data_IF_002691175027
#
_entry.id   IF_002691175027
#
_cell.length_a   1.000
_cell.length_b   1.000
_cell.length_c   1.000
_cell.angle_alpha   90.00
_cell.angle_beta   90.00
_cell.angle_gamma   90.00
#
_symmetry.space_group_name_H-M   'P 1'
#
loop_
_entity.id
_entity.type
_entity.pdbx_description
1 polymer ?
#
# COMPACT_ATOMS: atom_id res chain seq x y z
N UNK A 1 14.87 16.26 3.33
CA UNK A 1 13.32 15.40 3.41
C UNK A 1 12.42 15.85 4.41
N UNK A 2 11.38 15.90 4.25
CA UNK A 2 10.30 16.11 5.30
C UNK A 2 9.53 14.43 5.67
N UNK A 3 10.12 14.48 6.51
CA UNK A 3 9.64 13.15 7.45
C UNK A 3 8.49 13.37 7.82
N UNK A 4 7.49 12.84 7.51
CA UNK A 4 5.72 12.62 7.85
C UNK A 4 5.65 12.30 9.51
N UNK A 5 4.76 11.83 9.78
CA UNK A 5 5.03 11.09 11.29
C UNK A 5 6.36 9.92 11.19
N UNK A 6 6.89 10.41 12.04
CA UNK A 6 8.54 9.36 12.15
C UNK A 6 7.89 7.41 12.27
N UNK A 7 9.15 6.71 12.17
CA UNK A 7 8.65 5.61 12.66
C UNK A 7 8.65 5.39 14.44
N UNK A 8 7.86 5.02 15.19
CA UNK A 8 7.88 4.40 16.80
C UNK A 8 9.35 4.41 17.39
N UNK A 9 9.68 5.41 18.32
CA UNK A 9 11.15 5.02 19.12
C UNK A 9 10.62 3.75 20.39
N UNK A 10 9.28 3.12 20.55
CA UNK A 10 9.10 2.60 21.27
C UNK A 10 8.40 1.44 20.35
N UNK A 11 8.43 -0.05 20.36
CA UNK A 11 7.91 -1.59 19.82
C UNK A 11 7.24 -1.37 20.77
N UNK A 12 5.90 -1.87 19.70
CA UNK A 12 4.44 -2.82 20.50
C UNK A 12 5.06 -3.53 21.17
N UNK A 13 4.54 -4.08 22.33
CA UNK A 13 5.03 -5.94 23.38
C UNK A 13 4.62 -6.61 22.43
N UNK A 14 4.83 -7.75 22.73
CA UNK A 14 5.37 -8.67 21.46
C UNK A 14 6.06 -8.76 19.97
N UNK A 15 6.59 -7.48 19.51
CA UNK A 15 7.31 -7.46 18.68
C UNK A 15 8.73 -7.63 18.63
N UNK A 16 9.28 -8.58 19.33
CA UNK A 16 10.85 -8.33 19.22
C UNK A 16 11.68 -8.54 17.75
N UNK A 17 12.97 -8.17 17.98
CA UNK A 17 13.89 -7.71 16.86
C UNK A 17 14.21 -9.21 16.41
N UNK A 18 14.36 -9.29 15.43
CA UNK A 18 15.11 -10.33 14.67
C UNK A 18 16.32 -10.32 15.06
N UNK A 19 17.34 -11.41 15.43
CA UNK A 19 18.61 -11.03 15.86
C UNK A 19 19.66 -11.34 14.45
N UNK A 20 20.73 -11.44 14.36
CA UNK A 20 21.83 -11.47 13.96
C UNK A 20 21.37 -10.79 12.40
N UNK A 21 20.40 -9.97 12.19
CA UNK A 21 20.11 -9.24 11.00
C UNK A 21 21.28 -8.40 10.06
N UNK A 22 22.10 -8.14 8.85
CA UNK A 22 22.52 -7.53 8.58
C UNK A 22 22.35 -5.69 8.83
N UNK A 23 22.92 -4.70 9.15
CA UNK A 23 22.29 -3.49 8.82
C UNK A 23 22.39 -3.23 7.04
N UNK A 24 21.19 -2.23 6.81
CA UNK A 24 20.63 -2.09 5.60
C UNK A 24 21.89 -0.87 5.18
N UNK A 25 22.19 -1.10 4.11
CA UNK A 25 23.51 0.14 3.65
C UNK A 25 23.00 -0.09 2.24
N UNK A 26 22.33 0.87 2.29
CA UNK A 26 21.69 1.23 0.72
C UNK A 26 22.59 1.65 -0.15
N UNK A 27 23.96 1.84 -0.25
CA UNK A 27 25.27 1.20 -0.96
C UNK A 27 25.35 0.02 -2.04
N UNK A 28 25.14 -1.14 -0.97
CA UNK A 28 25.14 -2.38 -1.22
C UNK A 28 23.78 -2.55 -1.59
N UNK A 29 22.55 -2.65 -1.05
CA UNK A 29 20.89 -3.23 -0.83
C UNK A 29 20.34 -2.60 -2.33
N UNK A 30 20.76 -1.21 -2.55
CA UNK A 30 20.03 -0.94 -3.32
C UNK A 30 20.49 -0.72 -5.09
N UNK A 31 19.44 -1.03 -5.86
CA UNK A 31 20.04 -0.68 -7.43
C UNK A 31 18.80 0.19 -7.83
N UNK A 32 18.35 1.16 -7.59
CA UNK A 32 17.72 1.89 -8.45
C UNK A 32 17.14 2.28 -9.45
N UNK A 33 16.30 1.95 -10.46
CA UNK A 33 16.30 2.04 -11.98
C UNK A 33 14.61 2.53 -12.12
N UNK A 34 14.87 3.66 -12.50
CA UNK A 34 13.06 4.10 -12.54
C UNK A 34 12.81 3.33 -13.44
N UNK A 35 11.63 3.59 -13.81
CA UNK A 35 10.24 2.74 -14.57
C UNK A 35 10.97 3.63 -15.95
N UNK A 36 10.56 3.00 -17.47
CA UNK A 36 10.70 3.39 -18.13
C UNK A 36 8.68 4.51 -18.84
N UNK A 37 7.89 4.39 -18.04
CA UNK A 37 6.94 4.75 -17.97
C UNK A 37 5.68 4.71 -16.94
N UNK A 38 4.81 5.25 -17.56
CA UNK A 38 3.42 5.17 -15.84
C UNK A 38 2.59 5.32 -17.17
N UNK A 39 1.08 4.54 -16.08
CA UNK A 39 -0.21 4.54 -17.08
C UNK A 39 -0.89 5.59 -16.18
N UNK A 40 -1.57 6.42 -16.84
CA UNK A 40 -2.47 7.47 -15.92
C UNK A 40 -4.18 6.74 -15.71
N UNK A 41 -4.39 6.92 -14.95
CA UNK A 41 -6.16 6.58 -14.11
C UNK A 41 -7.02 7.34 -15.19
N UNK A 42 -6.72 8.52 -16.34
CA UNK A 42 -7.49 8.67 -17.07
C UNK A 42 -7.07 7.64 -18.38
N UNK A 43 -6.24 6.46 -18.81
CA UNK A 43 -5.79 5.42 -19.58
C UNK A 43 -6.48 4.39 -18.79
N UNK A 44 -7.31 4.55 -17.47
CA UNK A 44 -8.19 3.08 -16.85
C UNK A 44 -9.41 3.74 -16.87
N UNK A 45 -9.86 4.80 -17.60
CA UNK A 45 -11.31 5.22 -17.80
C UNK A 45 -11.81 6.02 -16.58
N UNK A 46 -10.80 6.14 -15.43
CA UNK A 46 -11.26 7.11 -14.68
C UNK A 46 -11.48 8.84 -15.47
N UNK A 47 -12.85 9.26 -14.67
CA UNK A 47 -13.12 10.80 -14.95
C UNK A 47 -12.17 11.69 -14.05
N UNK A 48 -11.87 12.92 -14.56
CA UNK A 48 -11.28 14.20 -14.12
C UNK A 48 -11.45 14.92 -12.97
N UNK A 49 -12.73 14.62 -12.57
CA UNK A 49 -13.42 14.65 -11.00
C UNK A 49 -13.51 13.68 -10.24
N UNK A 50 -12.70 12.07 -10.53
CA UNK A 50 -12.63 11.69 -9.79
C UNK A 50 -11.52 11.59 -9.29
N UNK A 51 -10.08 12.17 -10.61
CA UNK A 51 -8.75 12.42 -10.25
C UNK A 51 -8.41 13.48 -9.65
N UNK A 52 -9.45 14.47 -9.42
CA UNK A 52 -9.34 15.62 -9.05
C UNK A 52 -8.90 15.73 -7.45
N UNK A 53 -9.66 14.98 -6.49
CA UNK A 53 -9.48 14.44 -5.14
C UNK A 53 -8.20 13.73 -4.66
N UNK A 54 -7.67 12.83 -5.89
CA UNK A 54 -6.51 11.62 -5.64
C UNK A 54 -5.26 12.60 -5.33
N UNK A 55 -4.27 11.61 -4.71
CA UNK A 55 -2.72 12.03 -4.29
C UNK A 55 -1.98 12.15 -5.76
N UNK A 56 -2.54 11.85 -6.53
CA UNK A 56 -2.02 11.67 -8.27
C UNK A 56 -2.47 10.97 -9.15
N UNK A 57 -2.55 11.59 -10.40
CA UNK A 57 -3.17 11.16 -11.58
C UNK A 57 -2.71 9.99 -12.06
N UNK A 58 -1.38 9.49 -11.50
CA UNK A 58 -0.14 8.16 -12.03
C UNK A 58 -1.32 7.14 -11.39
N UNK A 59 -1.90 6.33 -12.36
CA UNK A 59 -2.42 4.97 -12.06
C UNK A 59 -1.08 4.03 -11.85
N UNK A 60 -0.51 3.66 -12.38
CA UNK A 60 0.79 2.64 -12.25
C UNK A 60 1.92 2.73 -12.80
N UNK A 61 3.27 1.84 -12.86
CA UNK A 61 4.45 2.07 -13.81
C UNK A 61 4.68 0.89 -14.28
N UNK A 62 5.07 0.88 -15.16
CA UNK A 62 6.36 -0.26 -15.82
C UNK A 62 7.17 -0.60 -14.26
N UNK A 63 7.74 -1.84 -14.79
CA UNK A 63 8.50 -2.43 -13.83
C UNK A 63 9.70 -1.51 -13.71
N UNK A 64 10.23 -1.26 -12.48
CA UNK A 64 11.53 -0.34 -11.94
C UNK A 64 12.26 -1.15 -10.43
N UNK A 65 13.52 -1.08 -10.95
CA UNK A 65 14.07 -1.90 -9.77
C UNK A 65 14.12 -0.95 -8.73
N UNK A 66 14.77 -1.64 -7.42
CA UNK A 66 14.81 -1.05 -6.33
C UNK A 66 16.03 -1.71 -5.79
N UNK A 67 16.27 -2.63 -5.60
CA UNK A 67 17.17 -4.16 -5.16
C UNK A 67 18.16 -4.11 -5.61
N UNK A 68 19.16 -4.16 -5.22
CA UNK A 68 20.81 -5.15 -6.06
C UNK A 68 20.28 -6.89 -5.63
N UNK A 69 21.12 -7.52 -6.56
CA UNK A 69 20.65 -9.15 -6.05
C UNK A 69 20.98 -9.53 -4.83
N UNK A 70 21.81 -8.78 -3.94
CA UNK A 70 22.18 -8.46 -2.23
C UNK A 70 21.57 -8.78 -2.03
N UNK A 71 20.86 -7.30 -2.20
CA UNK A 71 19.21 -6.64 -1.54
C UNK A 71 18.15 -7.34 -1.56
N UNK A 72 18.25 -8.00 -2.34
CA UNK A 72 17.02 -9.28 -2.65
C UNK A 72 17.34 -10.68 -2.13
N UNK A 73 18.75 -10.67 -1.88
CA UNK A 73 18.91 -12.36 -1.37
C UNK A 73 18.63 -11.67 0.56
N UNK A 74 18.58 -10.65 0.75
CA UNK A 74 18.82 -10.54 2.19
C UNK A 74 17.19 -9.77 2.53
N UNK A 75 16.72 -9.48 1.79
CA UNK A 75 15.02 -9.31 1.73
C UNK A 75 14.33 -10.79 1.72
N UNK A 76 14.80 -11.82 1.19
CA UNK A 76 13.95 -13.33 1.15
C UNK A 76 14.40 -14.01 2.40
N UNK A 77 15.59 -13.61 2.82
CA UNK A 77 15.80 -14.69 4.12
C UNK A 77 15.16 -13.72 5.37
N UNK A 78 15.16 -12.15 5.27
CA UNK A 78 14.41 -11.60 5.87
C UNK A 78 12.60 -12.15 5.48
N UNK A 79 12.54 -12.37 4.74
CA UNK A 79 10.87 -12.44 4.64
C UNK A 79 10.62 -14.03 5.00
N UNK A 80 11.62 -14.80 4.88
CA UNK A 80 11.29 -16.35 5.57
C UNK A 80 11.51 -16.26 7.26
N UNK A 81 12.49 -15.59 7.53
CA UNK A 81 12.18 -15.25 8.98
C UNK A 81 11.11 -14.90 9.91
N UNK A 82 10.43 -14.14 8.87
CA UNK A 82 9.27 -13.39 9.65
C UNK A 82 8.12 -14.02 9.55
N UNK A 83 8.03 -14.97 8.60
CA UNK A 83 7.15 -16.20 8.29
C UNK A 83 6.46 -16.83 9.35
N UNK A 84 6.90 -17.08 10.15
CA UNK A 84 6.53 -17.54 11.53
C UNK A 84 5.64 -16.43 12.42
N UNK A 85 5.58 -15.41 12.11
CA UNK A 85 4.76 -14.04 12.67
C UNK A 85 3.22 -14.55 11.63
N UNK A 86 3.18 -15.05 10.59
CA UNK A 86 2.13 -15.08 9.06
C UNK A 86 0.37 -14.96 10.25
N UNK A 87 -0.01 -14.14 9.37
CA UNK A 87 -1.41 -14.47 9.90
C UNK A 87 -2.45 -14.66 8.62
N UNK A 88 -3.71 -14.57 9.01
CA UNK A 88 -4.59 -14.58 7.68
C UNK A 88 -5.17 -13.08 7.53
N UNK A 89 -5.37 -12.84 6.98
CA UNK A 89 -5.90 -11.27 6.30
C UNK A 89 -8.00 -11.36 5.94
N UNK A 90 -8.19 -12.41 7.21
CA UNK A 90 -9.84 -12.65 6.58
C UNK A 90 -9.87 -13.45 5.85
N UNK A 91 -10.62 -13.08 4.32
CA UNK A 91 -10.98 -14.11 3.76
C UNK A 91 -10.81 -13.38 2.17
N UNK A 92 -9.35 -12.21 1.97
CA UNK A 92 -8.86 -12.10 1.26
C UNK A 92 -7.51 -12.39 0.68
N UNK A 93 -6.77 -12.48 1.59
CA UNK A 93 -5.27 -13.71 1.86
C UNK A 93 -4.70 -14.30 3.07
N UNK A 94 -4.65 -15.47 2.36
CA UNK A 94 -4.57 -16.56 3.16
C UNK A 94 -3.28 -16.35 4.41
N UNK A 95 -2.00 -15.81 3.89
CA UNK A 95 -0.67 -16.00 4.46
C UNK A 95 -0.27 -14.68 4.26
N UNK A 96 0.03 -14.19 5.08
CA UNK A 96 0.79 -12.39 5.32
C UNK A 96 1.32 -12.32 6.73
N UNK A 97 2.02 -11.14 6.42
CA UNK A 97 3.09 -10.77 7.98
C UNK A 97 2.77 -8.58 7.92
N UNK A 98 1.90 -8.33 8.66
CA UNK A 98 1.69 -7.16 9.17
C UNK A 98 2.89 -6.55 9.85
N UNK A 99 3.09 -5.31 10.10
CA UNK A 99 3.88 -4.29 10.95
C UNK A 99 5.70 -5.64 11.27
N UNK A 100 5.58 -6.12 9.69
CA UNK A 100 7.09 -6.42 10.08
C UNK A 100 8.45 -5.61 10.28
N UNK A 101 8.50 -4.57 10.16
CA UNK A 101 9.30 -2.97 10.14
C UNK A 101 9.22 -2.58 11.71
N UNK A 102 8.30 -3.59 12.70
CA UNK A 102 8.19 -3.38 13.77
C UNK A 102 9.22 -5.16 14.43
N UNK A 103 9.41 -5.83 13.60
CA UNK A 103 10.18 -6.97 13.81
C UNK A 103 11.48 -6.91 13.26
N UNK A 104 11.59 -6.55 12.00
CA UNK A 104 13.38 -6.39 11.22
C UNK A 104 13.77 -5.11 11.30
N UNK A 105 14.43 -4.92 11.75
CA UNK A 105 15.55 -3.54 11.49
C UNK A 105 15.79 -3.21 9.96
N UNK A 106 16.34 -4.41 9.21
CA UNK A 106 16.73 -4.64 7.74
C UNK A 106 15.39 -3.71 7.04
N UNK A 107 14.21 -4.53 7.20
CA UNK A 107 13.18 -4.29 6.79
C UNK A 107 12.47 -3.02 6.41
N UNK A 108 12.84 -2.60 7.93
CA UNK A 108 12.53 -0.97 8.20
C UNK A 108 12.99 -0.11 7.94
N UNK A 109 14.33 -0.33 7.71
CA UNK A 109 15.55 0.90 7.07
C UNK A 109 15.36 0.92 5.56
N UNK A 110 14.82 -0.02 4.98
CA UNK A 110 14.81 -0.49 3.56
C UNK A 110 12.91 0.43 3.32
N UNK A 111 12.28 0.08 3.78
CA UNK A 111 10.91 0.44 4.18
C UNK A 111 11.05 2.57 4.20
N UNK A 112 11.69 2.33 4.96
CA UNK A 112 12.48 4.16 5.43
C UNK A 112 13.28 4.81 4.41
N UNK A 113 13.43 4.35 3.33
CA UNK A 113 14.67 4.77 2.65
C UNK A 113 14.54 6.07 2.28
N UNK A 114 15.41 6.85 2.29
CA UNK A 114 15.42 8.16 1.95
C UNK A 114 15.10 8.19 -0.03
N UNK A 115 16.35 7.66 -0.28
CA UNK A 115 16.75 6.95 -1.82
C UNK A 115 15.87 6.44 -2.79
N UNK A 116 14.46 5.56 -2.02
CA UNK A 116 13.65 4.63 -1.87
C UNK A 116 12.33 5.90 -2.66
N UNK A 117 12.42 6.59 -1.36
CA UNK A 117 10.93 7.87 -1.40
C UNK A 117 11.31 8.64 -2.31
N UNK A 118 12.64 9.19 -2.78
CA UNK A 118 12.84 9.78 -3.46
C UNK A 118 12.74 9.28 -4.84
N UNK A 119 12.88 8.19 -5.53
CA UNK A 119 12.64 7.76 -6.47
C UNK A 119 10.61 7.00 -6.79
N UNK A 120 10.04 6.87 -5.64
CA UNK A 120 8.81 6.96 -5.54
C UNK A 120 7.88 8.32 -5.46
N UNK A 121 8.70 9.47 -5.74
CA UNK A 121 8.01 10.74 -5.27
C UNK A 121 8.20 11.45 -7.13
N UNK A 122 8.77 10.95 -7.74
CA UNK A 122 9.34 10.69 -9.47
C UNK A 122 8.26 10.28 -9.85
N UNK A 123 8.32 9.39 -9.29
CA UNK A 123 7.49 8.21 -10.25
C UNK A 123 5.54 8.71 -9.94
N UNK A 124 5.30 8.80 -8.73
CA UNK A 124 4.17 9.30 -8.43
C UNK A 124 3.54 10.90 -9.23
N UNK A 125 4.86 11.52 -8.93
CA UNK A 125 4.78 13.05 -9.79
C UNK A 125 4.28 14.00 -8.57
N UNK A 126 4.38 12.95 -7.45
CA UNK A 126 3.85 13.86 -6.47
C UNK A 126 5.15 13.77 -5.25
N UNK A 127 4.81 14.83 -4.07
CA UNK A 127 5.87 14.80 -2.97
C UNK A 127 5.11 13.67 -1.91
N UNK A 128 5.58 13.04 -1.84
CA UNK A 128 5.76 11.53 -0.57
C UNK A 128 6.16 11.02 0.67
N UNK A 129 5.77 10.59 1.17
CA UNK A 129 6.72 10.11 2.68
C UNK A 129 6.11 8.56 2.90
N UNK A 130 7.05 7.83 2.95
CA UNK A 130 6.77 6.22 4.02
C UNK A 130 5.39 6.35 4.90
N UNK A 131 4.47 5.32 4.00
CA UNK A 131 3.38 5.48 5.21
C UNK A 131 3.48 6.07 7.27
N UNK A 132 2.83 6.90 7.42
CA UNK A 132 2.40 7.07 8.48
C UNK A 132 2.12 6.32 9.32
N UNK A 133 1.07 5.27 9.02
CA UNK A 133 0.96 3.82 10.13
C UNK A 133 2.03 2.85 9.45
N UNK A 134 2.68 3.08 10.27
CA UNK A 134 3.81 1.63 9.98
C UNK A 134 3.71 0.27 9.97
N UNK A 135 2.33 -0.33 9.84
CA UNK A 135 1.76 -1.38 9.69
C UNK A 135 1.32 -1.88 8.36
N UNK A 136 1.69 -0.56 7.14
CA UNK A 136 1.65 -0.52 6.13
C UNK A 136 2.70 -0.79 5.86
N UNK A 137 3.77 -0.87 5.98
CA UNK A 137 5.22 -0.25 5.87
C UNK A 137 5.64 -2.05 5.49
N UNK A 138 6.17 -2.31 4.53
CA UNK A 138 6.59 -3.59 4.12
C UNK A 138 6.56 -4.97 4.67
N UNK A 139 4.70 -5.01 4.07
CA UNK A 139 3.84 -5.49 4.24
C UNK A 139 4.34 -7.22 2.95
N UNK A 140 4.31 -8.17 4.36
CA UNK A 140 4.54 -9.21 3.30
C UNK A 140 3.12 -10.06 2.68
N UNK A 141 3.67 -10.84 1.54
CA UNK A 141 2.15 -12.12 1.41
C UNK A 141 2.91 -13.12 0.92
N UNK A 142 2.59 -14.16 1.29
CA UNK A 142 2.80 -15.83 0.88
C UNK A 142 1.94 -16.39 0.02
N UNK A 143 2.34 -17.79 -0.58
CA UNK A 143 1.63 -18.61 -1.73
C UNK A 143 0.51 -19.05 0.11
N UNK A 144 -0.70 -19.53 -1.04
CA UNK A 144 -1.79 -20.10 -0.33
C UNK A 144 -1.49 -21.34 0.32
N UNK A 145 -1.97 -22.08 1.15
CA UNK A 145 -2.24 -23.49 1.30
C UNK A 145 -2.66 -24.68 0.20
N UNK A 146 -3.27 -24.05 -0.65
CA UNK A 146 -3.74 -25.08 -1.75
C UNK A 146 -3.14 -24.41 -3.30
N UNK A 147 -2.94 -25.12 -4.15
CA UNK A 147 -2.80 -24.37 -5.19
C UNK A 147 -3.89 -24.39 -6.15
N UNK A 148 -4.16 -23.03 -7.34
CA UNK A 148 -5.01 -23.11 -7.68
C UNK A 148 -5.92 -21.91 -6.72
N UNK A 149 -6.13 -21.44 -5.44
CA UNK A 149 -6.38 -20.49 -4.41
C UNK A 149 -4.99 -19.05 -5.14
N UNK A 150 -6.27 -18.09 -5.50
CA UNK A 150 -5.25 -16.86 -5.46
C UNK A 150 -4.51 -16.50 -4.37
N UNK A 151 -3.16 -16.17 -5.02
CA UNK A 151 -2.04 -15.48 -3.42
C UNK A 151 -2.79 -14.58 -3.08
N UNK A 152 -3.92 -13.34 -3.68
CA UNK A 152 -4.59 -12.45 -2.95
C UNK A 152 -5.92 -12.13 -4.20
N UNK A 153 -6.85 -12.14 -3.74
CA UNK A 153 -7.91 -11.71 -4.69
C UNK A 153 -7.92 -10.87 -5.77
N UNK A 154 -9.39 -10.45 -6.81
CA UNK A 154 -9.19 -9.66 -7.40
C UNK A 154 -9.53 -8.34 -6.39
N UNK A 155 -8.95 -7.21 -5.57
CA UNK A 155 -9.12 -6.38 -5.26
C UNK A 155 -8.80 -5.18 -5.55
N UNK A 156 -8.72 -3.80 -4.69
CA UNK A 156 -8.45 -2.47 -5.22
C UNK A 156 -7.63 -1.96 -3.72
N UNK A 157 -6.25 -1.81 -3.42
CA UNK A 157 -6.15 -1.37 -1.87
C UNK A 157 -6.48 -0.55 -1.04
N UNK A 158 -6.46 -0.75 0.54
CA UNK A 158 -6.87 0.03 1.13
C UNK A 158 -5.84 1.25 1.70
N UNK A 159 -4.81 1.07 0.56
CA UNK A 159 -4.08 2.32 0.63
C UNK A 159 -3.63 3.22 -0.34
N UNK A 160 -3.75 4.48 0.00
CA UNK A 160 -3.60 5.42 -1.40
C UNK A 160 -2.42 5.45 -2.20
N UNK A 161 -1.32 5.05 -1.83
CA UNK A 161 -0.03 4.96 -2.62
C UNK A 161 0.90 3.53 -2.53
N UNK A 162 1.50 2.91 -3.36
CA UNK A 162 2.46 1.87 -2.34
C UNK A 162 2.74 1.73 -3.96
N UNK A 163 4.28 0.49 -3.69
CA UNK A 163 4.73 -0.30 -4.86
C UNK A 163 4.53 -1.96 -4.01
N UNK A 164 4.58 -3.01 -5.35
CA UNK A 164 4.38 -3.96 -4.97
C UNK A 164 5.87 -4.88 -5.38
N UNK A 165 6.57 -5.25 -4.06
CA UNK A 165 7.93 -5.90 -5.02
C UNK A 165 7.92 -7.39 -5.02
N UNK A 166 8.32 -7.96 -6.23
CA UNK A 166 8.74 -9.63 -6.27
C UNK A 166 9.64 -9.52 -5.51
N UNK A 167 9.25 -10.56 -4.49
CA UNK A 167 10.60 -10.94 -3.37
C UNK A 167 10.91 -12.80 -4.08
N UNK A 168 9.95 -13.47 -4.49
CA UNK A 168 10.56 -14.58 -4.91
C UNK A 168 10.66 -14.15 -6.54
N UNK A 169 11.79 -15.30 -7.02
CA UNK A 169 11.74 -14.98 -8.88
C UNK A 169 10.81 -15.46 -9.67
N UNK A 170 9.93 -14.21 -9.71
CA UNK A 170 8.98 -14.32 -10.72
C UNK A 170 9.24 -14.78 -12.24
N UNK A 171 10.39 -14.98 -12.67
CA UNK A 171 10.61 -15.80 -13.79
C UNK A 171 10.53 -17.20 -14.06
N UNK A 172 10.36 -17.51 -12.46
CA UNK A 172 11.11 -19.05 -12.47
C UNK A 172 9.56 -19.78 -11.94
N UNK A 173 8.49 -18.74 -10.95
CA UNK A 173 7.12 -19.05 -10.45
C UNK A 173 6.22 -19.84 -11.54
N UNK A 174 5.78 -20.82 -11.15
CA UNK A 174 4.52 -21.94 -11.81
C UNK A 174 3.09 -21.04 -11.65
N UNK A 175 2.75 -19.94 -12.34
CA UNK A 175 1.93 -18.93 -12.01
C UNK A 175 1.93 -17.88 -10.81
N UNK A 176 1.40 -17.63 -10.14
CA UNK A 176 1.61 -16.58 -9.00
C UNK A 176 1.45 -14.94 -9.22
N UNK A 177 1.22 -14.78 -10.83
CA UNK A 177 1.49 -13.61 -11.88
C UNK A 177 1.07 -12.62 -10.31
N UNK A 178 1.53 -11.13 -11.14
CA UNK A 178 0.79 -10.01 -10.93
C UNK A 178 0.03 -9.52 -11.59
N UNK A 179 -1.36 -9.36 -11.47
CA UNK A 179 -2.62 -8.91 -12.32
C UNK A 179 -2.96 -7.77 -12.53
N UNK A 180 -3.30 -7.08 -13.58
CA UNK A 180 -3.77 -5.42 -13.41
C UNK A 180 -4.70 -5.22 -14.47
N UNK A 181 -5.61 -5.33 -13.76
CA UNK A 181 -6.99 -5.30 -14.73
C UNK A 181 -7.20 -3.77 -15.14
N UNK A 182 -7.46 -3.56 -16.76
CA UNK A 182 -6.71 -2.56 -17.03
C UNK A 182 -8.58 -1.54 -16.93
N UNK A 183 -8.94 -1.24 -16.14
CA UNK A 183 -10.69 -0.66 -16.36
C UNK A 183 -10.85 -0.27 -14.71
N UNK A 184 -11.88 0.31 -14.61
CA UNK A 184 -12.20 0.98 -13.30
C UNK A 184 -12.67 0.34 -11.63
N UNK A 185 -12.11 1.26 -10.85
CA UNK A 185 -12.71 0.09 -9.94
C UNK A 185 -14.68 0.26 -9.73
N UNK A 186 -15.23 0.80 -10.04
CA UNK A 186 -16.59 0.74 -10.63
C UNK A 186 -16.72 0.07 -11.47
N UNK A 187 -16.30 -0.24 -12.58
CA UNK A 187 -16.01 -1.71 -13.59
C UNK A 187 -16.01 -3.06 -12.85
N UNK A 188 -15.16 -3.18 -12.28
CA UNK A 188 -14.63 -4.59 -11.53
C UNK A 188 -15.91 -4.07 -10.40
N UNK A 189 -16.48 -3.56 -9.50
CA UNK A 189 -17.28 -4.04 -8.72
C UNK A 189 -18.87 -4.33 -9.80
N UNK A 190 -18.88 -3.47 -11.27
CA UNK A 190 -19.86 -3.93 -11.72
C UNK A 190 -19.86 -5.67 -12.21
N UNK A 191 -18.29 -6.19 -12.78
CA UNK A 191 -18.30 -7.49 -12.98
C UNK A 191 -18.21 -8.35 -11.66
N UNK A 192 -17.95 -7.71 -10.54
CA UNK A 192 -18.37 -9.04 -8.75
C UNK A 192 -19.77 -8.89 -8.95
N UNK A 193 -20.54 -7.86 -9.10
CA UNK A 193 -22.12 -7.62 -8.91
C UNK A 193 -22.90 -8.62 -10.29
N UNK A 194 -22.48 -9.13 -11.04
CA UNK A 194 -22.98 -9.93 -12.25
C UNK A 194 -22.24 -11.19 -12.45
N UNK A 195 -21.30 -11.90 -11.01
CA UNK A 195 -20.38 -13.11 -10.76
C UNK A 195 -19.56 -12.68 -11.92
N UNK A 196 -18.76 -12.00 -12.38
CA UNK A 196 -17.76 -12.26 -13.45
C UNK A 196 -16.66 -11.76 -13.07
N UNK A 197 -15.38 -12.31 -13.08
CA UNK A 197 -13.92 -11.93 -13.24
C UNK A 197 -13.55 -10.87 -14.20
N UNK A 198 -12.63 -9.93 -14.03
CA UNK A 198 -11.92 -9.30 -15.14
C UNK A 198 -11.71 -10.08 -16.61
N UNK A 199 -12.05 -9.60 -17.93
CA UNK A 199 -12.18 -10.13 -18.60
C UNK A 199 -10.54 -10.47 -19.49
N UNK A 200 -9.90 -11.46 -19.57
CA UNK A 200 -8.71 -11.67 -20.19
C UNK A 200 -8.13 -11.14 -20.81
N UNK A 201 -8.64 -10.22 -21.80
CA UNK A 201 -7.92 -9.21 -22.70
C UNK A 201 -8.13 -8.14 -21.82
N UNK A 202 -8.81 -7.54 -20.73
CA UNK A 202 -8.69 -6.73 -20.41
C UNK A 202 -7.27 -6.64 -18.51
N UNK A 203 -6.87 -7.45 -18.66
CA UNK A 203 -5.90 -8.50 -17.72
C UNK A 203 -4.48 -7.70 -18.69
N UNK A 204 -3.85 -7.31 -17.71
CA UNK A 204 -1.99 -6.74 -17.73
C UNK A 204 -1.33 -7.96 -16.84
N UNK A 205 -0.35 -8.25 -17.24
CA UNK A 205 0.80 -9.25 -16.53
C UNK A 205 2.04 -8.37 -17.07
N UNK A 206 2.45 -7.47 -16.23
CA UNK A 206 3.62 -6.93 -16.08
C UNK A 206 4.96 -7.83 -16.20
N UNK A 207 5.72 -7.87 -17.45
CA UNK A 207 7.05 -8.32 -17.23
C UNK A 207 8.25 -7.72 -16.52
N UNK A 208 8.14 -8.58 -15.42
CA UNK A 208 8.74 -8.35 -13.76
C UNK A 208 10.19 -8.76 -14.02
N UNK A 209 11.26 -8.69 -13.77
CA UNK A 209 12.62 -9.71 -14.39
C UNK A 209 13.29 -10.29 -13.64
N UNK A 210 13.10 -9.71 -12.08
CA UNK A 210 13.47 -10.72 -11.34
C UNK A 210 13.13 -10.38 -9.89
N UNK A 211 13.44 -10.76 -8.50
CA UNK A 211 13.42 -10.49 -7.59
C UNK A 211 14.22 -8.98 -7.36
N UNK A 212 13.16 -8.24 -5.97
CA UNK A 212 13.79 -6.90 -6.30
C UNK A 212 13.10 -5.41 -6.82
N UNK A 213 12.47 -6.42 -8.23
CA UNK A 213 12.17 -5.54 -9.10
C UNK A 213 10.24 -5.49 -8.04
N UNK A 214 9.46 -4.11 -8.60
CA UNK A 214 8.48 -3.51 -8.41
C UNK A 214 7.57 -3.12 -9.38
N UNK A 215 6.27 -2.72 -8.99
CA UNK A 215 5.48 -2.34 -9.31
C UNK A 215 4.83 -0.77 -8.77
N UNK A 216 5.18 0.38 -9.00
CA UNK A 216 3.92 1.66 -8.24
C UNK A 216 2.92 1.51 -8.34
N UNK A 217 2.02 1.68 -7.19
CA UNK A 217 0.67 1.60 -8.06
C UNK A 217 -0.34 2.66 -7.14
N UNK A 218 -1.00 3.31 -7.49
CA UNK A 218 -2.69 3.92 -6.80
C UNK A 218 -3.27 3.24 -6.71
N UNK A 219 -2.69 2.34 -5.02
CA UNK A 219 -3.30 1.41 -4.87
C UNK A 219 -5.30 1.40 -4.21
N UNK A 220 -5.45 2.57 -3.97
CA UNK A 220 -7.09 2.22 -4.32
C UNK A 220 -7.43 2.39 -5.19
N UNK A 221 -6.76 2.95 -6.30
CA UNK A 221 -7.37 2.74 -7.79
C UNK A 221 -7.20 2.07 -8.72
N UNK A 222 -6.20 1.38 -8.46
CA UNK A 222 -5.59 0.22 -9.44
C UNK A 222 -6.28 -0.93 -8.48
N UNK A 223 -7.56 -1.84 -9.73
CA UNK A 223 -7.87 -3.28 -9.60
C UNK A 223 -6.22 -4.27 -10.00
N UNK A 224 -5.99 -4.87 -8.71
CA UNK A 224 -5.12 -6.30 -9.04
C UNK A 224 -5.61 -7.32 -8.34
N UNK A 225 -4.45 -8.34 -8.65
CA UNK A 225 -4.37 -9.27 -7.56
C UNK A 225 -3.36 -9.87 -7.91
N UNK A 226 -2.84 -10.86 -7.15
CA UNK A 226 -1.58 -11.88 -6.94
C UNK A 226 -2.70 -13.39 -7.61
N UNK A 227 -2.29 -13.59 -9.25
CA UNK A 227 -2.92 -14.34 -9.44
C UNK A 227 -2.84 -16.18 -8.91
N UNK A 228 -3.28 -17.16 -9.31
CA UNK A 228 -3.34 -18.68 -8.41
C UNK A 228 -2.11 -19.35 -9.12
N UNK A 229 -1.41 -20.33 -8.42
CA UNK A 229 -0.09 -20.73 -8.58
C UNK A 229 -0.64 -21.97 -9.39
N UNK A 230 0.33 -22.11 -10.14
CA UNK A 230 -0.12 -23.49 -11.42
C UNK A 230 0.40 -25.00 -10.23
N UNK A 231 1.41 -24.75 -9.35
CA UNK A 231 1.89 -26.20 -8.35
C UNK A 231 2.50 -25.52 -7.41
N UNK A 232 2.75 -26.11 -6.55
CA UNK A 232 3.49 -25.68 -5.26
C UNK A 232 5.23 -24.90 -5.81
N UNK A 233 4.99 -23.66 -4.99
CA UNK A 233 6.15 -22.61 -4.95
C UNK A 233 6.30 -21.76 -4.24
N UNK A 234 7.13 -21.39 -3.22
CA UNK A 234 7.45 -20.12 -2.74
C UNK A 234 7.35 -19.34 -3.38
N UNK A 235 6.07 -18.15 -3.03
CA UNK A 235 5.87 -17.14 -3.53
C UNK A 235 5.64 -15.83 -2.23
N UNK A 236 6.28 -15.23 -2.68
CA UNK A 236 6.51 -13.66 -1.74
C UNK A 236 6.63 -12.62 -2.27
N UNK A 237 5.80 -11.36 -2.11
CA UNK A 237 5.87 -10.41 -1.83
C UNK A 237 5.93 -9.35 -1.33
N UNK A 238 6.65 -8.20 -1.03
CA UNK A 238 6.67 -7.17 -0.18
C UNK A 238 5.96 -5.94 -0.85
N UNK A 239 4.83 -5.23 -0.29
CA UNK A 239 4.04 -4.66 -0.02
C UNK A 239 4.47 -2.84 0.40
N UNK A 240 4.94 -1.60 0.50
CA UNK A 240 4.90 -0.86 0.78
C UNK A 240 4.50 0.85 0.65
N UNK A 241 3.90 1.13 1.70
CA UNK A 241 2.61 2.06 1.39
C UNK A 241 3.31 3.29 1.69
N UNK A 242 2.99 4.67 0.96
CA UNK A 242 3.25 5.99 1.07
C UNK A 242 2.61 6.95 1.12
N UNK A 243 2.16 7.99 1.81
CA UNK A 243 1.17 8.70 1.53
C UNK A 243 2.02 10.33 1.22
N UNK A 244 0.70 10.91 0.51
CA UNK A 244 0.74 12.16 -0.12
C UNK A 244 1.26 13.49 0.65
N UNK A 245 2.28 14.12 0.93
CA UNK A 245 2.81 14.96 1.66
C UNK A 245 1.70 16.60 1.54
N UNK A 246 1.00 16.67 0.16
CA UNK A 246 -0.41 17.37 0.18
C UNK A 246 -1.45 16.85 1.19
N UNK A 247 -1.71 17.20 2.13
CA UNK A 247 -2.49 16.93 3.41
C UNK A 247 -3.95 17.46 3.11
N UNK A 248 -3.96 17.85 1.57
CA UNK A 248 -5.55 19.01 1.24
C UNK A 248 -6.26 18.09 0.34
N UNK A 249 -6.08 17.27 -0.15
CA UNK A 249 -6.84 15.91 -1.02
C UNK A 249 -7.76 14.71 -0.03
N UNK A 250 -8.61 14.32 -0.66
CA UNK A 250 -9.18 13.18 0.40
C UNK A 250 -7.85 12.10 1.18
N UNK A 251 -8.19 11.23 1.82
CA UNK A 251 -7.63 10.65 2.57
C UNK A 251 -8.27 9.59 1.47
N UNK A 252 -7.21 8.48 1.14
CA UNK A 252 -7.58 7.42 -0.04
C UNK A 252 -7.14 6.37 0.78
N UNK A 253 -6.73 6.41 1.84
CA UNK A 253 -6.54 5.19 3.21
C UNK A 253 -8.08 4.44 3.72
N UNK A 254 -8.03 3.52 3.60
CA UNK A 254 -9.37 2.73 3.87
C UNK A 254 -9.31 1.72 5.65
N UNK A 255 -8.81 2.68 5.74
CA UNK A 255 -7.95 2.21 7.90
C UNK A 255 -9.32 1.62 8.48
N UNK A 256 -10.33 1.88 8.08
CA UNK A 256 -11.59 1.27 8.90
C UNK A 256 -11.15 -0.37 8.01
N UNK A 257 -11.27 -1.18 7.00
CA UNK A 257 -11.41 -2.33 6.04
C UNK A 257 -10.39 -2.71 7.36
N UNK A 258 -9.30 -2.19 7.92
CA UNK A 258 -8.27 -3.08 8.38
C UNK A 258 -8.43 -3.22 9.80
N UNK A 259 -9.75 -2.95 10.49
CA UNK A 259 -9.79 -2.89 12.33
C UNK A 259 -10.34 -4.74 11.57
N UNK A 260 -9.64 -5.81 12.78
CA UNK A 260 -9.66 -6.85 12.64
C UNK A 260 -8.72 -7.60 11.50
N UNK A 261 -8.31 -7.00 10.99
CA UNK A 261 -6.75 -7.53 10.25
C UNK A 261 -5.52 -7.66 10.99
N UNK A 262 -5.48 -5.74 11.42
CA UNK A 262 -4.19 -5.45 12.23
C UNK A 262 -4.45 -5.44 13.64
N UNK A 263 -3.32 -5.67 14.15
CA UNK A 263 -2.91 -6.40 15.48
C UNK A 263 -3.64 -5.09 16.19
N UNK A 264 -4.52 -4.67 17.22
CA UNK A 264 -5.30 -3.77 17.61
C UNK A 264 -4.52 -2.97 19.32
N UNK A 265 -3.73 -4.00 19.34
CA UNK A 265 -2.46 -3.09 20.17
C UNK A 265 -1.75 -1.96 19.44
N UNK A 266 -2.18 -2.23 18.02
CA UNK A 266 -0.79 -1.25 17.05
C UNK A 266 -1.72 -0.58 16.31
N UNK A 267 -2.70 -0.78 15.66
CA UNK A 267 -3.48 0.11 14.86
C UNK A 267 -4.34 1.07 15.45
N UNK A 268 -4.67 0.82 16.32
CA UNK A 268 -5.66 2.25 17.07
C UNK A 268 -4.61 3.63 17.32
N UNK A 269 -3.20 3.00 17.82
CA UNK A 269 -2.68 4.33 17.85
C UNK A 269 -1.53 4.61 16.98
N UNK A 270 -1.49 3.81 15.98
CA UNK A 270 -1.02 4.27 14.29
C UNK A 270 -2.18 5.07 13.95
N UNK A 271 -3.24 4.82 13.96
CA UNK A 271 -4.42 5.60 13.10
C UNK A 271 -4.74 6.80 13.83
N UNK A 272 -4.50 7.31 15.01
CA UNK A 272 -4.79 8.11 15.82
C UNK A 272 -3.67 9.04 15.57
N UNK A 273 -2.23 8.36 15.24
CA UNK A 273 -1.03 9.41 14.87
C UNK A 273 -1.43 9.59 13.69
N UNK A 274 -1.95 9.13 12.53
CA UNK A 274 -2.02 9.19 11.06
C UNK A 274 -3.46 10.75 10.78
N UNK A 275 -4.01 10.40 11.29
CA UNK A 275 -5.08 11.38 11.22
C UNK A 275 -4.86 12.74 12.17
N UNK A 276 -4.36 12.55 13.24
CA UNK A 276 -3.98 13.96 13.79
C UNK A 276 -2.78 14.58 13.04
N UNK A 277 -1.99 13.87 12.33
CA UNK A 277 -0.99 14.01 11.06
C UNK A 277 -1.81 14.74 9.52
N UNK A 278 -2.26 14.09 9.24
CA UNK A 278 -3.37 15.24 8.57
C UNK A 278 -4.03 16.29 8.52
N UNK A 279 -5.01 15.99 10.13
CA UNK A 279 -5.44 17.31 10.42
C UNK A 279 -4.75 18.60 10.55
N UNK A 280 -3.46 18.41 11.52
CA UNK A 280 -2.54 19.41 11.61
C UNK A 280 -2.16 19.99 10.37
N UNK A 281 -2.27 19.14 9.22
CA UNK A 281 -1.59 20.47 7.86
C UNK A 281 -3.08 20.63 7.43
N UNK A 282 -3.99 20.53 7.04
CA UNK A 282 -4.95 20.78 6.86
C UNK A 282 -5.60 22.05 7.63
N UNK A 283 -5.32 22.27 9.22
CA UNK A 283 -5.46 23.08 9.88
C UNK A 283 -4.46 24.63 9.44
N UNK A 284 -3.23 24.25 9.51
CA UNK A 284 -1.86 24.73 9.47
C UNK A 284 -1.90 25.64 7.62
N UNK A 285 -2.75 24.67 6.85
CA UNK A 285 -2.81 25.35 5.25
C UNK A 285 -4.03 26.38 6.00
N UNK A 286 -5.01 26.18 6.67
CA UNK A 286 -5.85 27.49 6.93
C UNK A 286 -5.22 28.56 7.85
N UNK A 287 -4.07 28.53 8.34
CA UNK A 287 -3.29 29.66 9.55
C UNK A 287 -3.00 30.19 7.80
N UNK A 288 -2.24 29.41 7.07
CA UNK A 288 -1.15 30.15 5.69
C UNK A 288 -1.96 30.81 5.34
N UNK A 289 -3.11 30.22 4.36
CA UNK A 289 -3.85 30.75 3.08
C UNK A 289 -4.99 31.52 3.31
N UNK A 290 -6.01 31.58 4.69
CA UNK A 290 -7.14 32.49 4.95
C UNK A 290 -7.56 34.07 4.45
N UNK A 291 -8.07 33.96 3.86
CA UNK A 291 -8.45 35.46 3.16
C UNK A 291 -9.13 36.32 4.17
N UNK A 292 -8.19 37.94 4.25
CA UNK A 292 -9.43 38.47 5.27
C UNK A 292 -10.81 38.89 4.44
N UNK A 293 -11.88 39.37 4.84
CA UNK A 293 -13.38 39.97 4.86
C UNK A 293 -13.98 38.40 4.51
N UNK A 294 -13.62 37.43 4.91
CA UNK A 294 -14.44 36.39 4.95
C UNK A 294 -15.66 36.38 5.65
N UNK A 295 -17.16 35.88 5.78
CA UNK A 295 -17.81 35.76 6.80
C UNK A 295 -17.65 34.62 7.89
N UNK A 296 -18.69 34.58 8.91
CA UNK A 296 -18.56 33.40 9.92
C UNK A 296 -18.58 31.53 9.80
N UNK A 297 -19.57 31.65 8.64
CA UNK A 297 -20.12 30.76 7.95
C UNK A 297 -19.36 29.96 7.49
N UNK A 298 -18.53 30.90 6.15
CA UNK A 298 -17.27 30.23 5.22
C UNK A 298 -16.05 30.02 6.18
N UNK A 299 -15.79 30.42 7.11
CA UNK A 299 -15.14 30.60 8.12
C UNK A 299 -14.93 29.01 9.50
N UNK A 300 -16.24 28.87 9.22
CA UNK A 300 -16.76 27.79 10.44
C UNK A 300 -16.47 26.26 9.35
N UNK A 301 -17.33 26.44 7.67
CA UNK A 301 -16.80 25.00 7.18
C UNK A 301 -15.64 25.15 6.88
N UNK A 302 -14.64 26.10 6.88
CA UNK A 302 -13.42 25.79 6.22
C UNK A 302 -12.55 24.37 7.71
N UNK A 303 -13.06 25.24 8.61
CA UNK A 303 -12.01 24.79 10.11
C UNK A 303 -12.77 22.99 10.08
N UNK A 304 -14.59 22.83 9.81
CA UNK A 304 -14.96 21.61 10.12
C UNK A 304 -14.45 20.61 8.72
N UNK A 305 -13.81 21.59 7.35
CA UNK A 305 -12.89 20.54 6.71
C UNK A 305 -12.34 19.99 6.85
N UNK A 306 -10.89 21.10 7.70
CA UNK A 306 -10.13 20.60 8.10
C UNK A 306 -9.61 20.21 9.11
N UNK A 307 -10.86 19.61 10.10
CA UNK A 307 -10.45 18.32 10.90
C UNK A 307 -11.35 17.31 10.11
N UNK A 308 -11.77 16.74 9.10
CA UNK A 308 -12.25 16.14 9.09
C UNK A 308 -12.10 14.54 8.77
N UNK A 309 -10.38 14.24 8.76
CA UNK A 309 -10.25 13.21 9.20
C UNK A 309 -9.83 12.86 10.68
N UNK A 310 -9.67 13.56 11.11
CA UNK A 310 -10.03 13.18 12.93
C UNK A 310 -11.15 12.92 13.15
N UNK A 311 -12.37 13.71 12.74
CA UNK A 311 -13.54 13.50 12.92
C UNK A 311 -14.09 11.98 12.73
N UNK A 312 -13.78 11.70 11.40
CA UNK A 312 -13.83 10.43 10.78
C UNK A 312 -12.92 9.08 11.53
N UNK A 313 -12.15 9.61 11.77
CA UNK A 313 -11.30 9.00 12.23
C UNK A 313 -12.06 8.15 14.23
N UNK A 314 -12.52 9.13 14.79
CA UNK A 314 -13.15 9.42 15.95
C UNK A 314 -14.50 8.31 15.40
N UNK A 315 -15.00 9.22 14.39
CA UNK A 315 -16.27 8.07 14.34
C UNK A 315 -15.80 6.57 14.00
N UNK A 316 -15.29 6.39 13.13
CA UNK A 316 -14.45 4.71 12.65
C UNK A 316 -14.11 4.17 14.02
N UNK A 317 -13.07 4.66 14.81
CA UNK A 317 -12.68 3.81 15.79
C UNK A 317 -14.09 3.58 17.06
N UNK A 318 -15.02 4.09 16.74
CA UNK A 318 -16.25 3.77 17.39
C UNK A 318 -17.34 2.60 16.74
N UNK A 319 -16.73 2.12 15.94
CA UNK A 319 -17.91 1.41 15.38
C UNK A 319 -17.37 0.62 14.71
N UNK A 320 -18.25 -0.78 14.28
CA UNK A 320 -17.88 -2.07 14.10
C UNK A 320 -17.59 -2.07 12.88
N UNK A 321 -15.56 -2.74 12.36
CA UNK A 321 -15.59 -2.78 10.74
C UNK A 321 -16.23 -3.50 9.85
N UNK A 322 -16.38 -3.14 8.25
CA UNK A 322 -17.05 -3.52 7.55
C UNK A 322 -16.56 -5.13 7.15
N UNK A 323 -17.17 -6.10 6.30
CA UNK A 323 -16.25 -7.33 5.67
C UNK A 323 -15.17 -6.63 5.09
N UNK A 324 -14.31 -7.32 4.75
CA UNK A 324 -13.55 -6.84 3.57
C UNK A 324 -13.41 -6.95 2.03
N UNK A 325 -13.09 -5.61 1.63
CA UNK A 325 -13.26 -5.37 0.09
C UNK A 325 -13.18 -6.33 -0.85
N UNK A 326 -13.20 -7.16 -1.38
CA UNK A 326 -12.55 -7.97 -2.19
C UNK A 326 -13.97 -8.74 -3.99
N UNK A 327 -13.81 -8.53 -5.20
CA UNK A 327 -14.62 -8.75 -6.07
C UNK A 327 -14.35 -10.20 -6.23
N UNK A 328 -14.23 -10.88 -5.48
CA UNK A 328 -14.45 -12.54 -5.62
C UNK A 328 -15.37 -13.19 -4.66
N UNK A 329 -16.94 -12.20 -4.67
CA UNK A 329 -17.82 -12.98 -3.81
C UNK A 329 -18.68 -13.90 -4.65
N UNK A 330 -18.98 -15.32 -4.71
CA UNK A 330 -19.78 -15.88 -5.14
C UNK A 330 -19.75 -15.81 -7.15
N UNK A 331 -17.93 -16.69 -7.34
CA UNK A 331 -17.49 -16.31 -8.36
C UNK A 331 -17.83 -18.15 -8.96
N UNK A 332 -18.90 -17.89 -10.05
CA UNK A 332 -19.11 -19.22 -11.01
C UNK A 332 -17.50 -19.52 -11.52
#
# INVERSE_FOLDING_TARGET
>A
MSVAVPFPEIRPDGYDWLDDEPAFDPTLHLELRPPTGVTMLTDLGYQLEQIAVTATPVAFSTPLRILSDEGAAVLVDTARRLRVFQTNARDRVENTVRGGCYRSRWLRDLCLSPEVTDMMAEVYGTAVAPHTMPVHLGHLNYEPSSVGDAVDKWHHDTLALDYVMMVSDPTTLPGGRFEIFLGTKDDAATLAAAGKRPPPDQVLVPDIPGPGWAIALHGNMVVHRGGPLDSTAERITMVNGYVCLDRSGDDQSRSLDLVGVDDPAVLATEWARHAAWRGVGRLQKLVDDLPFGIDNEWAADRREEAIIDVQEAIRDLRTDPPPTEHYERNVE
#
